data_IF_494661205519
#
_entry.id   IF_494661205519
#
_cell.length_a   1.000
_cell.length_b   1.000
_cell.length_c   1.000
_cell.angle_alpha   90.00
_cell.angle_beta   90.00
_cell.angle_gamma   90.00
#
_symmetry.space_group_name_H-M   'P 1'
#
loop_
_entity.id
_entity.type
_entity.pdbx_description
1 polymer ?
#
# COMPACT_ATOMS: atom_id res chain seq x y z
N UNK A 1 -21.33 -11.74 40.47
CA UNK A 1 -21.99 -11.60 38.88
C UNK A 1 -20.80 -10.91 38.58
N UNK A 2 -20.00 -11.66 37.94
CA UNK A 2 -18.68 -11.00 37.23
C UNK A 2 -18.97 -10.26 36.03
N UNK A 3 -18.55 -8.89 35.63
CA UNK A 3 -18.62 -8.47 34.34
C UNK A 3 -16.91 -8.85 33.41
N UNK A 4 -17.30 -10.19 33.14
CA UNK A 4 -16.18 -10.82 32.40
C UNK A 4 -16.18 -9.64 31.17
N UNK A 5 -15.21 -9.32 30.99
CA UNK A 5 -14.37 -9.37 29.05
C UNK A 5 -15.24 -8.76 28.27
N UNK A 6 -15.83 -7.77 27.67
CA UNK A 6 -16.21 -7.96 26.13
C UNK A 6 -16.04 -6.61 25.76
N UNK A 7 -15.00 -6.07 26.20
CA UNK A 7 -14.45 -5.18 25.38
C UNK A 7 -12.75 -5.74 24.86
N UNK A 8 -12.99 -6.87 24.30
CA UNK A 8 -11.40 -7.15 22.73
C UNK A 8 -10.97 -6.30 22.90
N UNK A 9 -9.56 -6.15 23.07
CA UNK A 9 -8.80 -5.07 22.04
C UNK A 9 -8.73 -5.83 20.82
N UNK A 10 -9.90 -4.73 19.98
CA UNK A 10 -9.91 -4.45 18.68
C UNK A 10 -8.66 -3.79 18.30
N UNK A 11 -7.66 -5.48 18.02
CA UNK A 11 -6.50 -5.09 17.27
C UNK A 11 -6.95 -3.92 16.35
N UNK A 12 -5.82 -2.53 16.31
CA UNK A 12 -5.66 -1.73 15.23
C UNK A 12 -5.22 -2.41 14.23
N UNK A 13 -6.68 -2.78 13.40
CA UNK A 13 -6.40 -3.17 12.03
C UNK A 13 -6.50 -1.64 11.14
N UNK A 14 -5.14 -1.53 11.16
CA UNK A 14 -4.08 -0.55 9.89
C UNK A 14 -5.10 -1.37 8.58
N UNK A 15 -6.12 -0.82 8.39
CA UNK A 15 -7.12 -0.75 7.26
C UNK A 15 -5.81 -0.42 5.76
N UNK A 16 -5.15 -1.04 5.01
CA UNK A 16 -4.85 -0.55 3.79
C UNK A 16 -6.01 -0.09 3.18
N UNK A 17 -5.69 1.08 2.35
CA UNK A 17 -6.74 1.78 1.20
C UNK A 17 -6.22 1.99 0.19
N UNK A 18 -6.09 1.31 -0.48
CA UNK A 18 -5.68 1.74 -1.92
C UNK A 18 -7.00 2.65 -2.43
N UNK A 19 -6.49 3.71 -3.34
CA UNK A 19 -7.00 5.00 -4.17
C UNK A 19 -6.63 4.72 -5.45
N UNK A 20 -7.99 4.05 -6.30
CA UNK A 20 -7.56 3.86 -7.34
C UNK A 20 -8.02 5.03 -8.67
N UNK A 21 -7.26 5.69 -9.38
CA UNK A 21 -7.67 7.20 -9.68
C UNK A 21 -7.05 7.02 -11.66
N UNK A 22 -7.44 6.91 -12.69
CA UNK A 22 -7.66 6.81 -14.09
C UNK A 22 -8.01 8.16 -14.52
N UNK A 23 -6.74 8.27 -15.59
CA UNK A 23 -6.63 9.61 -16.79
C UNK A 23 -5.98 8.63 -17.81
N UNK A 24 -6.51 9.40 -18.97
CA UNK A 24 -6.28 9.80 -20.36
C UNK A 24 -5.34 10.48 -20.55
N UNK A 25 -5.05 11.43 -19.97
CA UNK A 25 -4.26 12.74 -20.39
C UNK A 25 -2.96 12.72 -18.94
N UNK A 26 -3.24 11.82 -17.97
CA UNK A 26 -2.15 12.37 -16.79
C UNK A 26 -2.51 12.16 -15.91
N UNK A 27 -2.26 13.49 -14.85
CA UNK A 27 -2.94 13.66 -13.52
C UNK A 27 -4.77 13.29 -13.58
N UNK A 28 -4.70 12.40 -12.79
CA UNK A 28 -6.43 12.32 -12.33
C UNK A 28 -6.97 13.46 -11.60
N UNK A 29 -8.28 13.64 -11.76
CA UNK A 29 -8.89 14.70 -10.92
C UNK A 29 -9.80 14.03 -9.81
N UNK A 30 -10.21 12.64 -10.08
CA UNK A 30 -10.97 12.06 -9.26
C UNK A 30 -10.49 10.62 -8.64
N UNK A 31 -11.35 10.00 -7.60
CA UNK A 31 -10.89 8.72 -7.36
C UNK A 31 -11.85 8.11 -8.18
N UNK A 32 -11.76 7.09 -8.54
CA UNK A 32 -12.15 6.25 -9.19
C UNK A 32 -12.87 4.87 -8.85
N UNK A 33 -11.93 4.54 -7.66
CA UNK A 33 -12.48 3.49 -6.74
C UNK A 33 -11.19 3.35 -5.40
N UNK A 34 -11.96 3.13 -4.32
CA UNK A 34 -11.06 2.50 -3.00
C UNK A 34 -10.86 1.04 -2.76
N UNK A 35 -10.16 0.83 -2.45
CA UNK A 35 -10.25 -0.75 -1.92
C UNK A 35 -9.66 -0.93 -1.07
N UNK A 36 -10.26 -1.33 0.16
CA UNK A 36 -9.61 -1.82 1.52
C UNK A 36 -9.32 -3.03 1.78
N UNK A 37 -8.41 -3.60 1.60
CA UNK A 37 -7.57 -4.74 1.85
C UNK A 37 -6.17 -4.93 1.83
N UNK A 38 -5.65 -4.95 2.99
CA UNK A 38 -3.98 -5.18 2.86
C UNK A 38 -3.23 -6.20 1.90
N UNK A 39 -4.20 -6.93 1.37
CA UNK A 39 -3.30 -8.47 0.63
C UNK A 39 -3.47 -7.68 -0.55
N UNK A 40 -4.58 -6.73 -1.21
CA UNK A 40 -4.35 -5.88 -2.33
C UNK A 40 -3.46 -4.99 -2.69
N UNK A 41 -2.99 -4.36 -1.17
CA UNK A 41 -2.28 -3.48 -0.88
C UNK A 41 -0.71 -4.15 -1.15
N UNK A 42 -0.58 -5.25 -0.66
CA UNK A 42 0.65 -5.69 -0.62
C UNK A 42 0.74 -6.09 -1.72
N UNK A 43 0.68 -6.80 -2.20
CA UNK A 43 0.02 -7.84 -3.54
C UNK A 43 0.71 -6.23 -4.60
N UNK A 44 0.31 -5.34 -5.07
CA UNK A 44 0.48 -4.06 -5.43
C UNK A 44 1.55 -3.55 -5.37
N UNK A 45 2.14 -3.42 -4.14
CA UNK A 45 3.41 -3.05 -3.89
C UNK A 45 4.77 -4.01 -4.14
N UNK A 46 4.12 -5.47 -3.90
CA UNK A 46 4.77 -6.61 -4.78
C UNK A 46 5.43 -6.48 -6.23
N UNK A 47 4.29 -6.24 -6.92
CA UNK A 47 4.44 -6.40 -8.34
C UNK A 47 5.69 -5.51 -9.04
N UNK A 48 5.77 -4.06 -8.18
CA UNK A 48 7.00 -3.28 -8.71
C UNK A 48 8.06 -3.33 -8.00
N UNK A 49 8.58 -3.85 -6.42
CA UNK A 49 8.86 -3.87 -5.74
C UNK A 49 9.51 -5.29 -5.05
N UNK A 50 8.82 -5.73 -5.35
CA UNK A 50 8.80 -7.77 -4.84
C UNK A 50 10.35 -8.44 -5.41
N UNK A 51 10.30 -9.39 -5.02
CA UNK A 51 11.65 -10.49 -5.98
C UNK A 51 11.64 -10.88 -6.89
N UNK A 52 10.73 -10.32 -8.01
CA UNK A 52 10.64 -10.42 -9.36
C UNK A 52 9.62 -9.13 -10.05
N UNK A 53 10.19 -7.86 -9.69
CA UNK A 53 9.55 -6.88 -9.84
C UNK A 53 9.59 -7.05 -11.69
N UNK A 54 8.20 -6.43 -12.33
CA UNK A 54 7.76 -5.98 -13.20
C UNK A 54 8.73 -4.85 -14.34
N UNK A 55 9.34 -3.96 -12.93
CA UNK A 55 10.19 -2.84 -13.44
C UNK A 55 11.03 -3.13 -12.57
N UNK A 56 12.76 -3.70 -13.35
CA UNK A 56 13.81 -3.46 -12.27
C UNK A 56 14.88 -2.31 -12.33
N UNK A 57 14.03 -1.85 -13.57
CA UNK A 57 14.94 -0.16 -13.55
C UNK A 57 14.05 0.69 -12.24
N UNK A 58 12.90 0.82 -12.36
CA UNK A 58 12.00 1.33 -11.31
C UNK A 58 12.85 1.16 -9.89
N UNK A 59 12.68 0.00 -9.55
CA UNK A 59 13.21 -0.66 -7.77
C UNK A 59 14.32 -0.33 -7.65
N UNK A 60 15.30 -0.38 -8.83
CA UNK A 60 17.08 0.18 -8.53
C UNK A 60 17.20 1.62 -8.45
N UNK A 61 15.79 2.34 -8.99
CA UNK A 61 16.22 3.47 -9.18
C UNK A 61 15.59 4.14 -7.96
N UNK A 62 14.72 3.48 -7.31
CA UNK A 62 14.36 3.68 -5.56
C UNK A 62 15.43 3.17 -4.25
N UNK A 63 15.81 2.25 -4.89
CA UNK A 63 17.09 2.18 -3.90
C UNK A 63 17.83 2.99 -3.76
N UNK A 64 18.50 3.62 -5.21
CA UNK A 64 19.66 4.73 -5.35
C UNK A 64 18.98 5.92 -4.51
N UNK A 65 17.98 6.13 -5.21
CA UNK A 65 17.37 7.45 -4.08
C UNK A 65 17.48 7.08 -2.49
N UNK A 66 17.13 6.37 -1.68
CA UNK A 66 17.07 5.89 -0.57
C UNK A 66 18.00 5.70 0.14
N UNK A 67 19.56 5.18 -1.03
CA UNK A 67 20.93 5.48 -0.50
C UNK A 67 21.02 6.60 -0.06
N UNK A 68 20.95 7.47 -0.99
CA UNK A 68 21.37 8.91 -1.12
C UNK A 68 20.51 9.85 0.19
N UNK A 69 19.60 9.25 0.27
CA UNK A 69 18.93 10.26 1.52
C UNK A 69 19.38 9.69 3.00
N UNK A 70 19.24 8.64 3.35
CA UNK A 70 19.84 7.64 4.59
C UNK A 70 20.98 7.62 4.46
N UNK A 71 22.06 8.35 3.89
CA UNK A 71 23.65 8.22 3.96
C UNK A 71 23.87 9.95 4.85
#
# INVERSE_FOLDING_TARGET
MGYESLLQHQPLSMSATVLVCISADGLPSSVDAAIESENVALALFDVFFGDTPVSPSLKSSVVNGLESVLK
#
